data_IF_168305133201
#
_entry.id   IF_168305133201
#
_cell.length_a   1.000
_cell.length_b   1.000
_cell.length_c   1.000
_cell.angle_alpha   90.00
_cell.angle_beta   90.00
_cell.angle_gamma   90.00
#
_symmetry.space_group_name_H-M   'P 1'
#
loop_
_entity.id
_entity.type
_entity.pdbx_description
1 polymer ?
#
# COMPACT_ATOMS: atom_id res chain seq x y z
N UNK A 1 7.68 -13.53 2.29
CA UNK A 1 7.90 -12.01 2.12
C UNK A 1 8.52 -11.36 2.00
N UNK A 2 9.43 -11.11 2.47
CA UNK A 2 10.72 -10.19 1.99
C UNK A 2 11.51 -10.42 0.64
N UNK A 3 11.66 -11.43 0.64
CA UNK A 3 12.48 -12.10 -0.87
C UNK A 3 11.72 -11.90 -2.16
N UNK A 4 10.37 -12.02 -1.86
CA UNK A 4 8.91 -11.93 -2.71
C UNK A 4 8.96 -10.50 -3.06
N UNK A 5 9.59 -9.70 -1.70
CA UNK A 5 9.22 -7.95 -1.95
C UNK A 5 10.00 -8.05 -2.56
N UNK A 6 11.67 -8.03 -2.13
CA UNK A 6 12.49 -7.28 -2.74
C UNK A 6 13.34 -7.63 -3.98
N UNK A 7 12.67 -8.52 -4.47
CA UNK A 7 13.30 -9.70 -5.73
C UNK A 7 15.03 -10.44 -4.99
N UNK A 8 15.36 -10.32 -3.57
CA UNK A 8 16.07 -10.47 -3.12
C UNK A 8 16.43 -12.17 -2.80
N UNK A 9 17.57 -13.21 -2.81
CA UNK A 9 17.14 -14.19 -2.76
C UNK A 9 18.48 -14.74 -0.73
N UNK A 10 18.42 -14.91 -0.26
CA UNK A 10 18.49 -15.57 1.16
C UNK A 10 19.13 -14.15 1.82
N UNK A 11 17.77 -13.49 2.25
CA UNK A 11 18.35 -12.63 2.71
C UNK A 11 18.10 -12.88 4.73
N UNK A 12 18.81 -12.57 5.53
CA UNK A 12 19.29 -12.71 6.96
C UNK A 12 18.26 -11.96 7.62
N UNK A 13 18.00 -12.51 8.67
CA UNK A 13 16.91 -12.03 9.81
C UNK A 13 17.38 -10.53 10.25
N UNK A 14 18.84 -10.01 10.34
CA UNK A 14 19.41 -8.92 10.71
C UNK A 14 19.66 -7.93 9.63
N UNK A 15 19.14 -8.21 8.33
CA UNK A 15 19.50 -7.60 7.06
C UNK A 15 18.27 -6.51 7.02
N UNK A 16 19.05 -5.33 6.72
CA UNK A 16 18.23 -3.73 6.75
C UNK A 16 17.41 -3.77 5.46
N UNK A 17 16.16 -3.98 5.79
CA UNK A 17 15.00 -4.08 4.56
C UNK A 17 15.29 -3.00 3.28
N UNK A 18 15.66 -1.98 3.91
CA UNK A 18 16.30 -0.26 2.78
C UNK A 18 17.25 -0.49 2.25
N UNK A 19 18.41 -0.84 3.12
CA UNK A 19 19.71 -1.86 2.32
C UNK A 19 19.57 -2.62 1.41
N UNK A 20 18.89 -3.43 1.18
CA UNK A 20 18.41 -4.39 0.24
C UNK A 20 17.43 -3.89 -0.87
N UNK A 21 17.45 -2.06 -0.88
CA UNK A 21 17.10 -2.04 -1.69
C UNK A 21 15.54 -1.85 -1.56
N UNK A 22 14.51 -1.93 -0.66
CA UNK A 22 13.25 -1.38 -0.07
C UNK A 22 13.44 -0.15 0.17
N UNK A 23 12.09 0.03 -0.51
CA UNK A 23 11.57 1.65 -0.47
C UNK A 23 10.07 1.60 0.04
N UNK A 24 9.56 2.95 -0.28
CA UNK A 24 7.90 3.10 0.43
C UNK A 24 7.10 2.16 -0.20
N UNK A 25 7.05 2.01 -1.53
CA UNK A 25 6.28 0.93 -2.36
C UNK A 25 6.24 -0.28 -2.13
N UNK A 26 7.42 -1.08 -1.98
CA UNK A 26 7.60 -2.47 -1.44
C UNK A 26 7.60 -2.64 -0.52
N UNK A 27 7.69 -1.41 0.84
CA UNK A 27 7.20 -1.56 2.11
C UNK A 27 5.43 -1.77 2.36
N UNK A 28 4.73 -0.87 1.45
CA UNK A 28 3.41 -0.95 1.47
C UNK A 28 3.10 -2.46 0.93
N UNK A 29 3.84 -2.66 -0.70
CA UNK A 29 3.29 -3.92 -0.65
C UNK A 29 3.92 -5.30 0.33
N UNK A 30 4.98 -4.93 1.17
CA UNK A 30 5.38 -6.13 2.25
C UNK A 30 4.03 -5.80 3.49
N UNK A 31 3.37 -4.61 3.93
CA UNK A 31 2.62 -4.84 4.94
C UNK A 31 1.59 -5.41 4.02
N UNK A 32 0.56 -5.40 3.02
CA UNK A 32 -0.55 -6.32 2.53
C UNK A 32 -0.42 -7.20 2.37
N UNK A 33 1.01 -7.83 2.05
CA UNK A 33 1.53 -9.44 2.12
C UNK A 33 1.23 -9.95 3.41
N UNK A 34 1.61 -9.10 4.60
CA UNK A 34 1.38 -9.76 5.94
C UNK A 34 0.09 -9.79 6.00
N UNK A 35 -0.65 -8.59 5.99
CA UNK A 35 -1.87 -9.00 6.28
C UNK A 35 -2.98 -9.90 5.44
N UNK A 36 -2.69 -10.24 4.43
CA UNK A 36 -3.30 -11.00 3.16
C UNK A 36 -2.89 -12.44 3.81
N UNK A 37 -1.79 -12.76 4.11
CA UNK A 37 -1.40 -14.45 4.62
C UNK A 37 -1.38 -14.27 5.84
N UNK A 38 -0.82 -13.56 6.60
CA UNK A 38 -1.15 -13.47 8.44
C UNK A 38 -2.73 -13.30 9.27
N UNK A 39 -3.27 -12.15 8.54
CA UNK A 39 -4.43 -11.75 8.89
C UNK A 39 -3.80 -10.70 10.59
N UNK A 40 -2.61 -9.98 10.06
CA UNK A 40 -1.91 -8.99 10.96
C UNK A 40 -2.18 -7.95 10.38
N UNK A 41 -1.72 -6.77 10.51
CA UNK A 41 -1.24 -5.07 10.19
C UNK A 41 -0.02 -5.11 11.08
N UNK A 42 1.01 -4.98 10.24
CA UNK A 42 2.66 -4.20 10.85
C UNK A 42 2.18 -2.87 9.94
N UNK A 43 1.42 -1.60 11.05
CA UNK A 43 2.05 -0.70 10.19
C UNK A 43 2.83 0.15 9.54
N UNK A 44 2.61 0.41 8.36
CA UNK A 44 4.04 0.70 7.79
C UNK A 44 5.27 2.01 7.68
N UNK A 45 4.79 2.66 9.38
CA UNK A 45 5.36 3.57 10.19
C UNK A 45 6.75 2.10 11.09
N UNK A 46 6.09 1.48 11.25
CA UNK A 46 6.64 0.01 11.72
C UNK A 46 8.08 -1.05 11.03
N UNK A 47 7.68 -0.65 9.81
CA UNK A 47 8.56 -1.23 8.83
C UNK A 47 9.89 0.08 9.03
N UNK A 48 9.76 1.26 8.56
CA UNK A 48 10.61 2.24 9.17
C UNK A 48 11.85 2.01 10.06
N UNK A 49 10.68 1.98 11.50
CA UNK A 49 11.16 2.35 12.51
C UNK A 49 12.16 1.04 12.73
N UNK A 50 11.80 -0.16 12.66
CA UNK A 50 12.26 -1.96 12.37
C UNK A 50 12.46 -2.30 11.12
N UNK A 51 13.51 -2.25 10.71
CA UNK A 51 14.04 -2.49 9.69
C UNK A 51 14.41 -3.92 9.25
N UNK A 52 14.50 -4.66 10.21
CA UNK A 52 14.52 -5.80 10.36
C UNK A 52 13.98 -7.06 10.16
N UNK A 53 13.55 -8.24 9.77
CA UNK A 53 12.69 -9.47 10.05
C UNK A 53 13.14 -9.73 11.28
N UNK A 54 13.93 -10.01 12.22
CA UNK A 54 14.29 -9.88 13.50
C UNK A 54 12.86 -9.11 14.51
N UNK A 55 13.39 -7.80 14.47
CA UNK A 55 12.54 -6.76 15.04
C UNK A 55 10.86 -7.00 14.94
N UNK A 56 10.63 -6.74 12.98
CA UNK A 56 9.61 -6.67 12.38
C UNK A 56 8.36 -8.30 13.23
N UNK A 57 9.52 -9.53 13.26
CA UNK A 57 8.45 -10.96 13.98
C UNK A 57 8.54 -10.55 15.43
N UNK A 58 8.86 -9.78 16.43
CA UNK A 58 8.75 -9.17 17.31
C UNK A 58 7.49 -8.79 18.25
N UNK A 59 7.19 -7.32 16.88
CA UNK A 59 6.04 -7.20 16.86
C UNK A 59 4.95 -7.63 16.44
N UNK A 60 4.93 -8.04 15.27
CA UNK A 60 4.05 -9.34 14.85
C UNK A 60 3.15 -10.36 15.91
N UNK A 61 4.36 -10.59 16.61
CA UNK A 61 4.12 -11.68 17.82
C UNK A 61 2.98 -11.19 18.76
N UNK A 62 2.72 -9.62 19.00
CA UNK A 62 2.65 -9.00 20.03
C UNK A 62 0.76 -8.59 19.52
N UNK A 63 0.87 -8.60 18.05
CA UNK A 63 -0.38 -8.08 17.57
C UNK A 63 -1.55 -8.57 17.72
N UNK A 64 -2.52 -8.23 17.88
CA UNK A 64 -3.87 -9.16 17.40
C UNK A 64 -4.15 -9.19 16.07
N UNK A 65 -5.42 -10.30 15.68
CA UNK A 65 -5.28 -10.51 14.35
C UNK A 65 -6.41 -9.27 14.28
N UNK A 66 -6.03 -8.80 12.77
CA UNK A 66 -7.41 -8.25 12.40
C UNK A 66 -8.40 -8.66 10.93
N UNK A 67 -9.62 -8.13 11.74
CA UNK A 67 -10.43 -8.71 10.23
C UNK A 67 -9.91 -7.93 9.14
N UNK A 68 -9.68 -8.89 8.82
CA UNK A 68 -9.57 -7.91 6.86
C UNK A 68 -10.74 -7.87 6.22
N UNK A 69 -10.91 -6.24 6.33
CA UNK A 69 -12.06 -5.97 5.33
C UNK A 69 -11.08 -6.09 3.98
N UNK A 70 -12.38 -6.74 3.08
CA UNK A 70 -12.10 -7.22 1.51
C UNK A 70 -13.38 -6.10 0.90
N UNK A 71 -12.98 -5.56 -0.15
CA UNK A 71 -13.40 -4.70 -1.09
C UNK A 71 -14.26 -5.36 -1.43
N UNK A 72 -15.77 -5.72 -1.13
CA UNK A 72 -16.75 -6.25 -1.96
C UNK A 72 -17.29 -6.05 -3.09
N UNK A 73 -17.41 -6.97 -4.45
CA UNK A 73 -18.32 -6.86 -5.94
C UNK A 73 -19.43 -6.33 -5.37
N UNK A 74 -19.67 -5.01 -6.13
CA UNK A 74 -20.83 -4.43 -5.93
C UNK A 74 -21.58 -5.05 -6.92
N UNK A 75 -22.59 -5.47 -7.16
CA UNK A 75 -23.86 -5.78 -8.46
C UNK A 75 -23.75 -4.89 -9.59
N UNK A 76 -24.29 -5.19 -10.55
CA UNK A 76 -24.68 -4.10 -12.04
C UNK A 76 -25.51 -2.88 -11.56
N UNK A 77 -25.46 -1.52 -11.85
CA UNK A 77 -26.29 -0.93 -11.63
C UNK A 77 -25.91 0.57 -12.17
N UNK A 78 -26.99 1.47 -12.84
CA UNK A 78 -26.75 1.90 -13.96
C UNK A 78 -25.83 2.86 -13.45
N UNK A 79 -25.78 4.11 -12.41
CA UNK A 79 -24.44 4.76 -11.92
C UNK A 79 -23.59 4.08 -10.79
N UNK A 80 -22.71 4.84 -10.50
CA UNK A 80 -22.09 4.24 -8.91
C UNK A 80 -21.24 5.86 -8.14
N UNK A 81 -21.13 5.58 -7.24
CA UNK A 81 -20.82 6.51 -6.31
C UNK A 81 -19.33 6.92 -6.74
N UNK A 82 -18.94 8.13 -6.58
CA UNK A 82 -17.76 8.97 -7.09
C UNK A 82 -16.85 8.89 -5.56
N UNK A 83 -15.56 8.43 -5.82
CA UNK A 83 -14.89 8.60 -4.83
C UNK A 83 -14.43 10.20 -4.65
N UNK A 84 -13.76 10.27 -3.22
CA UNK A 84 -13.72 11.91 -2.87
C UNK A 84 -12.63 12.54 -4.03
N UNK A 85 -11.71 12.00 -4.35
CA UNK A 85 -10.57 12.58 -5.84
C UNK A 85 -11.80 13.00 -6.87
N UNK A 86 -12.42 11.86 -7.37
CA UNK A 86 -13.23 11.97 -8.63
C UNK A 86 -14.19 13.33 -8.24
N UNK A 87 -15.25 13.47 -7.42
CA UNK A 87 -15.69 14.38 -6.96
C UNK A 87 -15.00 15.76 -6.94
N UNK A 88 -13.82 16.00 -5.67
CA UNK A 88 -12.83 17.02 -6.39
C UNK A 88 -13.09 17.54 -7.41
N UNK A 89 -12.19 16.25 -8.70
CA UNK A 89 -11.76 17.21 -9.91
C UNK A 89 -12.87 17.32 -10.71
N UNK A 90 -14.02 16.82 -10.51
CA UNK A 90 -15.14 17.03 -11.11
C UNK A 90 -15.41 18.22 -11.08
N UNK A 91 -15.93 18.85 -9.56
CA UNK A 91 -16.28 20.26 -9.63
C UNK A 91 -15.19 21.39 -9.70
N UNK A 92 -13.79 20.90 -9.92
CA UNK A 92 -12.62 21.97 -10.31
C UNK A 92 -12.86 21.98 -11.42
N UNK A 93 -13.20 20.56 -12.60
CA UNK A 93 -13.44 21.20 -13.90
C UNK A 93 -14.94 22.08 -14.24
N UNK A 94 -15.25 21.81 -13.41
CA UNK A 94 -16.81 22.51 -13.90
C UNK A 94 -17.08 24.13 -13.43
N UNK A 95 -15.85 24.15 -12.50
CA UNK A 95 -15.92 25.76 -12.36
C UNK A 95 -14.88 26.44 -13.51
N UNK A 96 -14.71 26.09 -14.28
CA UNK A 96 -13.55 26.59 -15.32
C UNK A 96 -13.94 25.18 -16.49
N UNK A 97 -14.66 25.07 -17.24
CA UNK A 97 -14.57 24.23 -18.06
C UNK A 97 -13.33 23.82 -19.88
N UNK A 98 -12.70 25.08 -19.52
CA UNK A 98 -11.43 25.06 -20.33
C UNK A 98 -9.82 25.11 -19.61
N UNK A 99 -10.37 24.52 -18.35
CA UNK A 99 -9.26 24.00 -17.43
C UNK A 99 -8.49 22.64 -17.76
N UNK A 100 -7.30 23.00 -18.21
CA UNK A 100 -6.38 22.45 -18.60
C UNK A 100 -5.11 21.95 -17.46
N UNK A 101 -5.41 21.91 -16.18
CA UNK A 101 -4.19 21.97 -15.07
C UNK A 101 -3.89 20.82 -14.58
N UNK A 102 -4.99 19.88 -15.19
CA UNK A 102 -5.01 18.29 -14.47
C UNK A 102 -5.08 17.60 -16.49
N UNK A 103 -5.08 17.96 -17.28
CA UNK A 103 -4.40 17.33 -18.06
C UNK A 103 -2.85 16.46 -17.96
N UNK A 104 -3.18 15.48 -18.17
CA UNK A 104 -2.10 14.49 -17.75
C UNK A 104 -1.24 13.92 -19.38
N UNK A 105 -0.22 14.96 -19.87
CA UNK A 105 0.28 14.46 -21.16
C UNK A 105 1.59 14.16 -21.13
N UNK A 106 1.59 12.82 -21.70
CA UNK A 106 3.54 12.41 -22.07
C UNK A 106 3.59 12.15 -23.70
N UNK A 107 5.06 12.37 -23.82
CA UNK A 107 5.76 12.03 -25.20
C UNK A 107 6.60 11.01 -24.45
N UNK A 108 6.56 9.97 -25.65
CA UNK A 108 7.35 8.98 -25.88
C UNK A 108 8.60 8.98 -25.69
#
# INVERSE_FOLDING_TARGET
FWEDVLQVSKIGVSDNFFELGGHSLKAISLVSKIQEKLGQSLPIKQVFAHPTIAEQAVLLSTVTPLTVATIPLVSAQETYETSHAQRRFYVLQQMDLNNVAYHIVSTL
#
